data_IF_219746981276
#
_entry.id   IF_219746981276
#
_cell.length_a   1.000
_cell.length_b   1.000
_cell.length_c   1.000
_cell.angle_alpha   90.00
_cell.angle_beta   90.00
_cell.angle_gamma   90.00
#
_symmetry.space_group_name_H-M   'P 1'
#
loop_
_entity.id
_entity.type
_entity.pdbx_description
1 polymer ?
#
# COMPACT_ATOMS: atom_id res chain seq x y z
N UNK A 1 19.17 24.61 74.85
CA UNK A 1 18.95 25.88 74.40
C UNK A 1 19.46 25.19 72.42
N UNK A 2 18.86 25.42 71.65
CA UNK A 2 19.11 25.47 70.08
C UNK A 2 19.61 24.26 69.38
N UNK A 3 19.48 23.59 68.83
CA UNK A 3 19.49 22.46 67.51
C UNK A 3 18.62 23.15 66.62
N UNK A 4 19.93 23.68 65.71
CA UNK A 4 20.14 24.47 64.60
C UNK A 4 19.79 23.39 63.04
N UNK A 5 18.58 23.22 62.45
CA UNK A 5 18.38 22.44 61.56
C UNK A 5 19.01 23.23 60.29
N UNK A 6 19.98 22.86 59.82
CA UNK A 6 20.80 23.43 58.31
C UNK A 6 19.84 22.12 57.50
N UNK A 7 18.65 23.24 56.76
CA UNK A 7 18.00 22.85 55.74
C UNK A 7 18.86 22.46 54.01
N UNK A 8 19.85 21.60 54.05
CA UNK A 8 20.36 21.59 52.47
C UNK A 8 19.72 21.57 51.33
N UNK A 9 19.16 22.62 51.10
CA UNK A 9 18.63 22.91 49.62
C UNK A 9 19.60 22.18 48.45
N UNK A 10 19.54 20.81 47.87
CA UNK A 10 19.80 19.95 47.15
C UNK A 10 18.77 20.62 46.15
N UNK A 11 19.18 21.68 45.21
CA UNK A 11 18.97 22.03 43.85
C UNK A 11 19.20 21.16 42.89
N UNK A 12 18.18 19.73 42.64
CA UNK A 12 18.13 19.00 42.09
C UNK A 12 17.96 19.45 41.10
N UNK A 13 18.90 19.45 39.69
CA UNK A 13 18.69 20.33 38.48
C UNK A 13 18.29 18.96 37.47
N UNK A 14 17.12 19.49 37.17
CA UNK A 14 15.99 19.13 36.88
C UNK A 14 16.75 18.96 35.46
N UNK A 15 17.54 18.03 35.28
CA UNK A 15 17.69 17.91 33.23
C UNK A 15 15.94 17.92 32.61
N UNK A 16 15.24 19.42 32.09
CA UNK A 16 14.00 18.93 31.20
C UNK A 16 15.33 18.37 30.34
N UNK A 17 14.78 16.94 29.71
CA UNK A 17 14.51 16.17 29.06
C UNK A 17 14.18 16.82 27.65
N UNK A 18 14.99 17.60 26.81
CA UNK A 18 13.91 18.58 25.44
C UNK A 18 13.07 16.71 24.95
N UNK A 19 11.74 16.96 25.07
CA UNK A 19 10.96 16.12 24.29
C UNK A 19 11.67 16.25 22.83
N UNK A 20 11.93 15.15 22.94
CA UNK A 20 12.48 14.78 21.10
C UNK A 20 11.18 15.11 20.55
N UNK A 21 10.66 16.14 19.40
CA UNK A 21 9.73 16.35 18.53
C UNK A 21 9.46 14.80 17.97
N UNK A 22 8.15 14.73 18.16
CA UNK A 22 7.95 13.13 17.77
C UNK A 22 8.45 12.88 16.49
N UNK A 23 9.29 11.49 16.54
CA UNK A 23 9.90 11.20 15.02
C UNK A 23 8.88 11.00 14.13
N UNK A 24 9.23 11.70 12.83
CA UNK A 24 7.91 11.50 11.54
C UNK A 24 8.25 10.28 11.48
N UNK A 25 7.10 9.95 11.20
CA UNK A 25 6.54 8.90 10.53
C UNK A 25 7.61 8.42 9.25
N UNK A 26 7.99 7.13 9.03
CA UNK A 26 8.78 6.84 7.49
C UNK A 26 7.77 7.00 6.40
N UNK A 27 8.50 7.07 5.33
CA UNK A 27 7.98 6.91 4.08
C UNK A 27 7.84 5.64 3.65
N UNK A 28 6.67 5.24 3.07
CA UNK A 28 6.48 3.75 2.95
C UNK A 28 6.58 4.01 1.48
N UNK A 29 7.18 3.19 0.73
CA UNK A 29 7.17 2.93 -0.61
C UNK A 29 7.22 1.30 -1.13
N UNK A 30 5.90 1.13 -1.52
CA UNK A 30 5.76 -0.53 -1.99
C UNK A 30 5.93 -0.14 -3.16
N UNK A 31 6.80 -1.74 -3.89
CA UNK A 31 7.10 -1.68 -5.53
C UNK A 31 5.78 -2.98 -5.63
N UNK A 32 5.36 -3.18 -6.42
CA UNK A 32 4.78 -4.56 -6.96
C UNK A 32 5.03 -4.38 -8.26
N UNK A 33 6.13 -5.53 -8.21
CA UNK A 33 6.38 -6.08 -9.37
C UNK A 33 5.14 -7.23 -10.46
N UNK A 34 4.91 -7.05 -11.58
CA UNK A 34 4.08 -8.36 -12.32
C UNK A 34 4.62 -9.24 -12.96
N UNK A 35 3.98 -10.47 -12.64
CA UNK A 35 4.54 -11.92 -12.95
C UNK A 35 6.65 -11.97 -12.94
N UNK A 36 6.76 -11.52 -12.01
CA UNK A 36 8.44 -12.00 -11.42
C UNK A 36 8.19 -13.27 -10.63
N UNK A 37 9.02 -14.32 -11.23
CA UNK A 37 9.05 -15.46 -10.52
C UNK A 37 10.18 -15.70 -9.45
N UNK A 38 10.20 -16.46 -9.01
CA UNK A 38 11.22 -16.64 -7.93
C UNK A 38 12.94 -16.80 -8.16
N UNK A 39 12.88 -17.48 -8.93
CA UNK A 39 14.39 -17.48 -9.98
C UNK A 39 14.54 -16.19 -10.58
N UNK A 40 13.85 -15.36 -10.73
CA UNK A 40 14.16 -14.10 -11.74
C UNK A 40 14.85 -12.92 -11.37
N UNK A 41 15.13 -13.14 -9.90
CA UNK A 41 16.39 -11.98 -9.33
C UNK A 41 17.61 -12.53 -9.39
N UNK A 42 18.63 -12.20 -9.07
CA UNK A 42 20.36 -12.18 -9.13
C UNK A 42 20.59 -12.67 -7.84
N UNK A 43 19.82 -12.12 -6.59
CA UNK A 43 19.37 -12.47 -5.03
C UNK A 43 18.86 -13.24 -4.89
N UNK A 44 18.53 -14.24 -5.79
CA UNK A 44 17.78 -15.67 -5.68
C UNK A 44 18.52 -17.01 -6.14
N UNK A 45 19.58 -16.11 -7.46
CA UNK A 45 19.98 -17.35 -7.81
C UNK A 45 20.05 -17.06 -9.31
N UNK A 46 19.44 -15.99 -9.77
CA UNK A 46 19.40 -15.80 -11.40
C UNK A 46 20.47 -15.37 -11.85
N UNK A 47 20.63 -15.84 -13.01
CA UNK A 47 21.51 -15.04 -13.97
C UNK A 47 21.31 -13.75 -14.66
N UNK A 48 19.83 -13.12 -14.62
CA UNK A 48 18.89 -11.96 -14.95
C UNK A 48 20.03 -10.95 -14.67
N UNK A 49 20.32 -10.22 -14.83
CA UNK A 49 20.94 -8.92 -14.45
C UNK A 49 20.24 -7.41 -13.73
N UNK A 50 19.64 -8.44 -12.24
CA UNK A 50 18.95 -6.99 -10.75
C UNK A 50 19.87 -6.51 -10.37
N UNK A 51 21.08 -5.64 -10.48
CA UNK A 51 21.99 -4.98 -9.78
C UNK A 51 21.08 -4.26 -8.82
N UNK A 52 20.71 -3.44 -8.54
CA UNK A 52 19.16 -2.38 -8.14
C UNK A 52 18.85 -3.57 -6.93
N UNK A 53 17.81 -4.59 -7.39
CA UNK A 53 16.96 -5.17 -6.67
C UNK A 53 18.33 -5.91 -5.67
N UNK A 54 19.13 -6.63 -6.41
CA UNK A 54 19.99 -7.03 -5.17
C UNK A 54 20.72 -6.81 -4.35
N UNK A 55 21.22 -5.17 -5.00
CA UNK A 55 21.79 -3.78 -3.99
C UNK A 55 20.54 -3.82 -2.35
N UNK A 56 19.62 -3.69 -2.47
CA UNK A 56 18.13 -3.78 -1.47
C UNK A 56 18.27 -4.77 -0.88
N UNK A 57 17.89 -6.32 -1.40
CA UNK A 57 18.30 -7.12 -0.59
C UNK A 57 19.03 -7.53 0.53
N UNK A 58 20.82 -7.10 -0.04
CA UNK A 58 21.92 -7.26 0.37
C UNK A 58 22.10 -6.03 1.95
N UNK A 59 21.10 -5.16 1.83
CA UNK A 59 21.14 -3.17 2.35
C UNK A 59 20.22 -3.43 3.27
N UNK A 60 18.98 -4.76 3.09
CA UNK A 60 18.22 -5.06 4.02
C UNK A 60 17.69 -6.29 4.48
N UNK A 61 16.32 -6.50 4.35
CA UNK A 61 16.21 -7.38 4.59
C UNK A 61 15.60 -8.60 3.37
N UNK A 62 15.41 -10.08 3.11
CA UNK A 62 15.44 -10.67 1.82
C UNK A 62 14.34 -12.06 2.54
N UNK A 63 13.45 -12.24 1.79
CA UNK A 63 12.55 -13.20 2.30
C UNK A 63 12.96 -14.50 1.36
N UNK A 64 13.12 -15.61 2.56
CA UNK A 64 13.28 -16.98 0.97
C UNK A 64 12.01 -17.25 0.71
N UNK A 65 11.14 -17.26 1.64
CA UNK A 65 9.40 -17.20 2.01
C UNK A 65 8.50 -16.76 2.06
N UNK A 66 8.50 -16.09 1.36
CA UNK A 66 7.31 -14.75 0.59
C UNK A 66 6.14 -15.89 -0.33
N UNK A 67 5.21 -15.81 0.42
CA UNK A 67 3.99 -16.07 0.27
C UNK A 67 2.75 -15.00 -0.24
N UNK A 68 1.96 -15.20 -1.95
CA UNK A 68 1.18 -14.36 -2.32
C UNK A 68 -0.45 -15.23 -1.85
N UNK A 69 -1.29 -14.39 -1.33
CA UNK A 69 -2.72 -14.93 -1.16
C UNK A 69 -3.52 -15.66 -2.84
N UNK A 70 -3.16 -15.44 -3.89
CA UNK A 70 -3.37 -15.98 -5.35
C UNK A 70 -1.95 -16.16 -6.25
N UNK A 71 -2.30 -16.86 -7.14
CA UNK A 71 -1.36 -17.21 -8.00
C UNK A 71 -1.24 -16.25 -9.40
N UNK A 72 -2.82 -14.88 -9.21
CA UNK A 72 -2.98 -14.42 -10.51
C UNK A 72 -3.43 -12.88 -10.31
N UNK A 73 -3.43 -11.81 -11.17
CA UNK A 73 -3.10 -10.56 -10.68
C UNK A 73 -3.96 -9.91 -9.73
N UNK A 74 -5.12 -10.24 -10.27
CA UNK A 74 -6.78 -9.44 -9.87
C UNK A 74 -6.56 -9.79 -8.12
N UNK A 75 -6.74 -10.84 -7.97
CA UNK A 75 -6.83 -11.41 -6.70
C UNK A 75 -5.64 -11.40 -5.31
N UNK A 76 -4.17 -11.49 -6.27
CA UNK A 76 -3.22 -11.11 -5.64
C UNK A 76 -3.22 -9.73 -4.98
N UNK A 77 -3.64 -8.76 -6.42
CA UNK A 77 -3.47 -7.52 -5.92
C UNK A 77 -4.63 -6.98 -4.65
N UNK A 78 -6.21 -7.76 -4.66
CA UNK A 78 -7.06 -7.43 -3.83
C UNK A 78 -6.64 -8.01 -2.23
N UNK A 79 -6.19 -8.90 -2.07
CA UNK A 79 -5.66 -9.23 -1.34
C UNK A 79 -4.15 -8.76 -0.46
N UNK A 80 -3.72 -8.07 -0.79
CA UNK A 80 -2.42 -7.10 -0.96
C UNK A 80 -3.02 -5.68 -0.43
N UNK A 81 -4.20 -5.25 -1.11
CA UNK A 81 -5.12 -4.00 -0.54
C UNK A 81 -5.47 -4.18 0.61
N UNK A 82 -6.32 -5.11 0.71
CA UNK A 82 -7.20 -5.28 2.32
C UNK A 82 -6.63 -5.97 3.02
N UNK A 83 -5.63 -6.43 2.83
CA UNK A 83 -5.26 -8.05 4.00
C UNK A 83 -6.21 -9.01 3.93
N UNK A 84 -7.20 -9.42 3.02
CA UNK A 84 -8.12 -10.04 3.42
C UNK A 84 -7.97 -11.15 2.11
N UNK A 85 -8.17 -12.66 2.50
CA UNK A 85 -8.23 -13.48 1.18
C UNK A 85 -9.12 -13.03 0.19
N UNK A 86 -8.79 -13.20 -1.11
CA UNK A 86 -9.77 -12.64 -2.12
C UNK A 86 -10.72 -13.07 -2.55
N UNK A 87 -11.34 -14.29 -1.96
CA UNK A 87 -12.65 -14.82 -1.87
C UNK A 87 -13.57 -13.94 -0.40
N UNK A 88 -13.17 -13.30 0.48
CA UNK A 88 -14.18 -12.36 0.83
C UNK A 88 -13.81 -10.95 0.88
N UNK A 89 -13.35 -10.62 -0.03
CA UNK A 89 -12.81 -9.27 -0.75
C UNK A 89 -13.48 -8.80 -2.05
N UNK A 90 -14.51 -9.64 -2.51
CA UNK A 90 -14.97 -9.66 -4.14
C UNK A 90 -14.16 -9.80 -4.88
N UNK A 91 -12.66 -10.17 -5.21
CA UNK A 91 -12.18 -10.26 -6.32
C UNK A 91 -11.51 -11.63 -6.53
N UNK A 92 -12.47 -12.58 -5.77
CA UNK A 92 -11.79 -14.39 -6.25
C UNK A 92 -11.20 -14.97 -6.99
N UNK A 93 -11.31 -14.53 -8.59
CA UNK A 93 -11.10 -14.82 -9.57
C UNK A 93 -10.56 -14.11 -10.09
N UNK A 94 -9.51 -14.47 -11.73
CA UNK A 94 -9.17 -13.66 -12.69
C UNK A 94 -9.66 -13.50 -13.37
N UNK A 95 -9.83 -12.13 -14.23
CA UNK A 95 -10.29 -11.96 -15.27
C UNK A 95 -10.68 -13.26 -16.58
N UNK A 96 -12.17 -13.35 -16.72
CA UNK A 96 -12.65 -14.47 -17.42
C UNK A 96 -13.09 -14.12 -18.25
N UNK A 97 -13.58 -14.49 -19.65
CA UNK A 97 -14.43 -13.95 -20.59
C UNK A 97 -15.39 -14.54 -20.61
N UNK A 98 -16.35 -14.92 -19.26
CA UNK A 98 -17.46 -14.85 -19.08
C UNK A 98 -18.21 -13.60 -18.53
N UNK A 99 -19.55 -12.89 -18.92
CA UNK A 99 -20.24 -11.89 -18.58
C UNK A 99 -20.43 -12.08 -16.96
N UNK A 100 -20.88 -12.69 -16.11
CA UNK A 100 -20.33 -13.04 -14.99
C UNK A 100 -19.17 -12.58 -14.19
N UNK A 101 -17.97 -12.47 -15.24
CA UNK A 101 -16.67 -12.31 -14.15
C UNK A 101 -16.51 -10.84 -15.10
N UNK A 102 -16.89 -10.43 -15.74
CA UNK A 102 -16.52 -8.72 -15.96
C UNK A 102 -17.13 -7.91 -15.17
N UNK A 103 -18.12 -8.44 -14.11
CA UNK A 103 -18.54 -7.63 -13.04
C UNK A 103 -17.89 -7.72 -11.86
N UNK A 104 -16.73 -8.27 -11.57
CA UNK A 104 -16.07 -8.41 -10.25
C UNK A 104 -14.68 -7.07 -10.40
N UNK A 105 -14.86 -7.26 -9.49
CA UNK A 105 -13.97 -5.59 -8.71
C UNK A 105 -13.59 -5.65 -6.97
N UNK A 106 -12.98 -5.27 -6.36
CA UNK A 106 -12.39 -5.32 -5.36
C UNK A 106 -14.24 -4.47 -4.46
N UNK A 107 -14.61 -4.80 -3.67
CA UNK A 107 -15.90 -4.36 -2.90
C UNK A 107 -16.01 -3.52 -2.20
N UNK A 108 -17.11 -2.31 -2.71
CA UNK A 108 -16.97 -1.05 -2.15
C UNK A 108 -16.35 -0.74 -0.98
N UNK A 109 -16.74 -1.64 -0.01
CA UNK A 109 -17.06 -1.90 1.97
C UNK A 109 -15.48 -1.92 1.73
N UNK A 110 -14.60 -2.30 0.99
CA UNK A 110 -13.26 -3.06 1.63
C UNK A 110 -12.17 -1.91 1.94
N UNK A 111 -11.90 -2.23 3.34
CA UNK A 111 -10.87 -0.64 3.36
C UNK A 111 -9.55 -1.13 3.30
N UNK A 112 -8.65 0.13 2.64
CA UNK A 112 -7.79 -0.25 1.61
C UNK A 112 -6.25 0.13 2.43
N UNK A 113 -5.05 -0.32 2.05
CA UNK A 113 -3.83 -0.03 2.55
C UNK A 113 -4.03 1.33 2.63
N UNK A 114 -4.57 1.90 1.54
CA UNK A 114 -4.04 3.51 1.29
C UNK A 114 -5.00 4.32 2.09
N UNK A 115 -6.28 4.29 2.70
CA UNK A 115 -7.37 4.66 3.38
C UNK A 115 -7.20 4.15 4.97
N UNK A 116 -6.25 3.77 5.00
CA UNK A 116 -5.44 3.13 6.05
C UNK A 116 -4.36 3.89 6.33
N UNK A 117 -3.48 4.20 5.92
CA UNK A 117 -1.81 4.78 5.90
C UNK A 117 -2.50 6.38 5.82
N UNK A 118 -3.73 6.65 5.02
CA UNK A 118 -3.92 8.16 5.00
C UNK A 118 -4.77 8.54 6.75
N UNK A 119 -5.29 7.48 7.11
CA UNK A 119 -5.83 7.59 8.27
C UNK A 119 -5.31 8.38 9.50
N UNK A 120 -3.56 7.17 9.20
CA UNK A 120 -2.73 7.56 10.20
C UNK A 120 -1.52 8.97 9.68
N UNK A 121 -2.12 10.36 8.94
CA UNK A 121 -1.29 11.01 8.70
C UNK A 121 -0.97 10.91 7.03
N UNK A 122 -0.65 9.87 6.11
CA UNK A 122 0.20 9.76 4.92
C UNK A 122 -0.78 10.46 4.09
N UNK A 123 0.25 10.98 3.01
CA UNK A 123 0.02 11.05 1.52
C UNK A 123 0.47 9.96 1.05
N UNK A 124 -0.65 9.65 0.01
CA UNK A 124 -0.97 8.39 -0.93
C UNK A 124 -0.51 9.07 -2.44
N UNK A 125 0.00 8.21 -2.95
CA UNK A 125 0.30 7.88 -4.68
C UNK A 125 0.30 6.73 -4.97
N UNK A 126 -0.41 6.41 -6.22
CA UNK A 126 0.00 4.81 -6.75
C UNK A 126 0.36 5.04 -8.43
N UNK A 127 1.47 4.51 -8.84
CA UNK A 127 1.50 4.66 -10.42
C UNK A 127 2.30 3.24 -10.85
N UNK A 128 0.73 2.96 -12.38
CA UNK A 128 1.26 1.47 -12.51
C UNK A 128 0.11 1.03 -12.39
N UNK A 129 -0.13 -0.48 -12.77
CA UNK A 129 -1.33 -0.99 -12.90
C UNK A 129 -2.25 -1.24 -11.58
N UNK A 130 -3.36 -1.21 -11.82
CA UNK A 130 -4.60 -1.52 -10.79
C UNK A 130 -4.84 -2.96 -10.68
N UNK A 131 -5.87 -3.16 -11.95
CA UNK A 131 -6.63 -4.74 -11.65
C UNK A 131 -7.18 -4.89 -10.93
N UNK A 132 -8.28 -4.22 -10.30
CA UNK A 132 -8.59 -4.59 -9.34
C UNK A 132 -10.27 -3.82 -9.45
N UNK A 133 -10.87 -4.09 -10.27
CA UNK A 133 -11.94 -4.19 -11.48
C UNK A 133 -11.61 -2.50 -12.28
N UNK A 134 -12.70 -2.32 -12.94
CA UNK A 134 -13.35 -1.18 -13.68
C UNK A 134 -14.56 -0.96 -14.42
N UNK A 135 -15.17 -1.82 -14.48
CA UNK A 135 -16.97 -1.72 -14.79
C UNK A 135 -17.76 -2.20 -13.85
N UNK A 136 -17.24 -2.33 -12.58
CA UNK A 136 -18.20 -2.47 -11.05
C UNK A 136 -17.29 -0.74 -11.23
N UNK A 137 -18.77 -0.08 -10.75
CA UNK A 137 -18.83 0.89 -9.95
C UNK A 137 -17.98 0.84 -8.65
N UNK A 138 -17.23 1.83 -8.34
CA UNK A 138 -16.60 1.84 -6.40
C UNK A 138 -15.68 0.50 -6.64
N UNK A 139 -15.17 0.33 -8.08
CA UNK A 139 -13.71 -0.80 -7.41
C UNK A 139 -12.53 -0.53 -8.48
N UNK A 140 -12.63 0.93 -9.33
CA UNK A 140 -11.60 1.58 -9.65
C UNK A 140 -11.04 2.85 -8.72
N UNK A 141 -9.87 3.51 -8.41
CA UNK A 141 -9.45 4.39 -7.75
C UNK A 141 -9.90 5.57 -8.22
N UNK A 142 -10.44 5.74 -9.53
CA UNK A 142 -11.00 7.14 -10.22
C UNK A 142 -12.47 6.67 -10.62
N UNK A 143 -13.29 5.85 -9.92
CA UNK A 143 -14.84 5.77 -10.04
C UNK A 143 -15.21 7.05 -9.10
N UNK A 144 -16.48 7.65 -9.39
CA UNK A 144 -17.07 8.79 -8.82
C UNK A 144 -17.32 7.70 -7.08
N UNK A 145 -18.27 6.59 -6.75
CA UNK A 145 -18.35 6.38 -5.57
C UNK A 145 -17.79 5.73 -5.03
N UNK A 146 -16.32 5.65 -5.00
CA UNK A 146 -15.33 5.09 -4.33
C UNK A 146 -14.81 6.53 -4.32
N UNK A 147 -14.87 7.42 -4.67
CA UNK A 147 -14.49 8.96 -3.88
C UNK A 147 -15.18 9.75 -3.32
N UNK A 148 -17.01 9.60 -3.35
CA UNK A 148 -17.97 9.88 -2.82
C UNK A 148 -17.88 9.13 -1.31
N UNK A 149 -17.50 7.94 -1.07
CA UNK A 149 -17.03 7.33 0.35
C UNK A 149 -15.26 7.19 1.01
N UNK A 150 -15.00 7.10 -0.20
CA UNK A 150 -13.59 7.93 0.29
C UNK A 150 -13.84 9.36 0.56
N UNK A 151 -14.88 10.19 0.76
CA UNK A 151 -14.86 11.47 0.72
C UNK A 151 -15.86 11.29 2.21
N UNK A 152 -17.33 10.91 2.25
CA UNK A 152 -17.40 10.32 3.44
C UNK A 152 -16.53 10.03 4.56
N UNK A 153 -15.69 9.20 4.17
CA UNK A 153 -14.19 8.86 5.26
C UNK A 153 -13.61 10.26 5.25
N UNK A 154 -13.24 11.11 4.14
CA UNK A 154 -12.22 12.22 4.33
C UNK A 154 -12.92 13.07 4.63
N UNK A 155 -14.10 13.08 5.31
CA UNK A 155 -15.12 13.78 5.63
C UNK A 155 -14.90 13.65 7.35
N UNK A 156 -14.34 12.41 7.61
CA UNK A 156 -14.05 11.88 9.18
C UNK A 156 -12.54 12.49 9.09
N UNK A 157 -11.56 12.39 8.09
CA UNK A 157 -9.77 11.98 8.41
C UNK A 157 -9.24 13.47 7.53
N UNK A 158 -9.61 14.33 7.14
CA UNK A 158 -9.20 15.31 6.37
C UNK A 158 -9.27 14.80 4.48
N UNK A 159 -8.35 15.77 3.71
CA UNK A 159 -9.07 15.17 2.39
C UNK A 159 -7.54 14.04 1.85
N UNK A 160 -7.72 13.49 0.85
CA UNK A 160 -6.30 12.88 0.23
C UNK A 160 -6.24 13.15 -1.21
N UNK A 161 -5.38 13.71 -1.50
CA UNK A 161 -4.82 13.40 -3.02
C UNK A 161 -4.33 12.42 -3.49
N UNK A 162 -5.54 11.30 -4.03
CA UNK A 162 -4.84 10.06 -4.78
C UNK A 162 -4.55 10.66 -6.42
N UNK A 163 -3.64 11.06 -6.59
CA UNK A 163 -3.21 11.19 -8.00
C UNK A 163 -2.52 10.02 -8.83
N UNK A 164 -3.47 8.70 -9.30
CA UNK A 164 -3.26 8.05 -9.84
C UNK A 164 -3.14 8.17 -11.80
N UNK A 165 -1.89 7.98 -12.47
CA UNK A 165 -1.62 8.37 -13.89
C UNK A 165 -1.85 6.99 -14.88
N UNK A 166 -2.56 6.88 -15.59
CA UNK A 166 -2.68 6.71 -17.19
C UNK A 166 -2.98 4.70 -17.14
N UNK A 167 -4.62 4.53 -17.47
CA UNK A 167 -4.86 3.68 -18.12
C UNK A 167 -5.91 4.53 -19.02
N UNK A 168 -5.85 4.87 -20.22
CA UNK A 168 -6.24 5.46 -21.60
C UNK A 168 -7.41 5.00 -21.70
N UNK A 169 -8.16 5.91 -22.45
CA UNK A 169 -9.69 6.14 -22.91
C UNK A 169 -9.50 5.02 -24.22
N UNK A 170 -10.43 4.28 -24.44
CA UNK A 170 -10.98 3.29 -25.47
C UNK A 170 -10.10 3.60 -26.81
N UNK A 171 -9.42 4.86 -27.44
CA UNK A 171 -9.08 4.99 -28.86
C UNK A 171 -7.61 4.96 -28.93
N UNK A 172 -7.07 4.46 -27.74
CA UNK A 172 -5.76 4.47 -27.94
C UNK A 172 -5.24 3.04 -28.57
N UNK A 173 -4.59 2.16 -29.47
CA UNK A 173 -4.40 1.11 -29.92
C UNK A 173 -3.23 0.18 -28.75
N UNK A 174 -3.52 -0.38 -28.19
CA UNK A 174 -2.27 -1.39 -27.17
C UNK A 174 -1.17 -1.53 -27.79
N UNK A 175 -0.43 -0.97 -27.46
CA UNK A 175 1.38 -1.60 -27.72
C UNK A 175 1.60 -3.50 -27.51
N UNK A 176 0.87 -3.62 -26.36
CA UNK A 176 0.93 -5.26 -26.31
C UNK A 176 0.33 -6.18 -27.15
N UNK A 177 -1.00 -6.06 -27.92
CA UNK A 177 -1.56 -6.21 -29.10
C UNK A 177 -0.34 -6.89 -30.46
N UNK A 178 0.19 -8.12 -29.63
CA UNK A 178 1.29 -8.81 -30.70
C UNK A 178 0.23 -8.98 -31.93
N UNK A 179 0.55 -8.46 -33.23
CA UNK A 179 0.03 -8.94 -34.17
C UNK A 179 0.90 -10.45 -34.79
#
# INVERSE_FOLDING_TARGET
MVFSVSLLLLLASTRTAAAESPARPPNIILIFADDVGYGDLGCYGSTLNTPQIDRLAREGFRWTDCLVAANVCGPSRAALMTGRYPMRCGHPISRHNTPKYAEYGIAAEELTLAELLKSAGYYNKMVGKWHLGFHVNGSHPLDAELMQEAERIRAQIGDVHVIGSDQRPHHLANPQDKT
#
